data_IF_504594898761
#
_entry.id   IF_504594898761
#
_cell.length_a   1.000
_cell.length_b   1.000
_cell.length_c   1.000
_cell.angle_alpha   90.00
_cell.angle_beta   90.00
_cell.angle_gamma   90.00
#
_symmetry.space_group_name_H-M   'P 1'
#
loop_
_entity.id
_entity.type
_entity.pdbx_description
1 polymer ?
#
# COMPACT_ATOMS: atom_id res chain seq x y z
N UNK A 1 30.77 5.94 -17.45
CA UNK A 1 30.50 6.63 -17.38
C UNK A 1 28.78 6.88 -16.07
N UNK A 2 28.97 7.68 -14.91
CA UNK A 2 28.13 8.02 -13.87
C UNK A 2 26.66 8.35 -14.59
N UNK A 3 25.88 7.53 -14.45
CA UNK A 3 24.73 8.62 -14.45
C UNK A 3 23.45 8.36 -13.08
N UNK A 4 24.29 9.33 -12.27
CA UNK A 4 23.51 9.89 -11.22
C UNK A 4 22.28 10.30 -11.75
N UNK A 5 20.99 9.13 -11.14
CA UNK A 5 19.73 9.36 -11.60
C UNK A 5 19.09 10.14 -10.60
N UNK A 6 18.83 11.81 -10.30
CA UNK A 6 18.36 12.41 -9.17
C UNK A 6 17.45 11.87 -8.94
N UNK A 7 16.59 11.54 -8.25
CA UNK A 7 14.92 11.21 -7.68
C UNK A 7 14.68 11.91 -6.94
N UNK A 8 14.60 13.36 -7.35
CA UNK A 8 13.20 13.74 -6.78
C UNK A 8 11.93 14.37 -6.72
N UNK A 9 12.01 14.15 -8.38
CA UNK A 9 10.77 14.35 -9.17
C UNK A 9 10.03 13.41 -10.24
N UNK A 10 10.06 12.01 -9.38
CA UNK A 10 8.86 10.87 -10.33
C UNK A 10 7.54 11.59 -10.53
N UNK A 11 7.08 12.33 -9.56
CA UNK A 11 5.60 13.23 -9.57
C UNK A 11 5.40 14.28 -10.51
N UNK A 12 6.76 15.19 -10.97
CA UNK A 12 6.57 16.37 -11.65
C UNK A 12 6.25 15.72 -12.78
N UNK A 13 6.78 14.72 -13.55
CA UNK A 13 6.45 14.23 -14.61
C UNK A 13 5.66 13.11 -15.60
N UNK A 14 4.80 12.88 -14.45
CA UNK A 14 3.47 11.96 -14.50
C UNK A 14 2.26 12.33 -14.53
N UNK A 15 2.18 13.17 -16.13
CA UNK A 15 0.25 13.16 -16.34
C UNK A 15 -0.18 11.90 -16.60
N UNK A 16 -0.69 11.98 -15.73
CA UNK A 16 -2.14 11.22 -15.56
C UNK A 16 -3.19 12.12 -16.22
N UNK A 17 -3.47 12.14 -17.59
CA UNK A 17 -4.35 13.33 -18.27
C UNK A 17 -5.38 13.46 -17.99
N UNK A 18 -6.43 11.58 -17.69
CA UNK A 18 -7.27 11.70 -17.48
C UNK A 18 -7.44 11.11 -16.44
N UNK A 19 -7.12 10.78 -14.81
CA UNK A 19 -6.96 10.11 -13.79
C UNK A 19 -7.96 11.33 -12.95
N UNK A 20 -9.16 11.19 -13.12
CA UNK A 20 -10.28 12.38 -12.41
C UNK A 20 -10.02 12.18 -11.06
N UNK A 21 -9.90 10.53 -10.76
CA UNK A 21 -9.87 10.10 -8.81
C UNK A 21 -8.72 9.22 -8.51
N UNK A 22 -7.63 9.30 -7.21
CA UNK A 22 -7.27 8.65 -6.46
C UNK A 22 -7.21 7.95 -5.47
N UNK A 23 -7.67 6.53 -5.45
CA UNK A 23 -7.82 6.03 -4.41
C UNK A 23 -6.94 5.18 -3.11
N UNK A 24 -6.25 5.81 -2.29
CA UNK A 24 -5.17 5.41 -0.93
C UNK A 24 -6.04 4.54 0.12
N UNK A 25 -6.04 3.17 -0.03
CA UNK A 25 -6.76 2.55 0.98
C UNK A 25 -5.42 2.00 2.15
N UNK A 26 -5.92 2.66 3.17
CA UNK A 26 -4.64 2.33 4.69
C UNK A 26 -3.57 2.29 4.29
N UNK A 27 -3.26 3.63 3.58
CA UNK A 27 -1.90 3.58 3.28
C UNK A 27 -0.73 4.46 4.08
N UNK A 28 -0.01 5.52 4.44
CA UNK A 28 0.62 6.29 5.17
C UNK A 28 1.33 7.11 3.61
N UNK A 29 1.08 7.94 3.64
CA UNK A 29 1.25 9.04 2.49
C UNK A 29 2.89 9.59 2.75
N UNK A 30 3.37 9.03 3.71
CA UNK A 30 4.38 9.94 4.06
C UNK A 30 5.60 8.46 4.33
N UNK A 31 6.94 8.67 4.70
CA UNK A 31 7.94 7.87 4.79
C UNK A 31 7.63 6.99 5.86
N UNK A 32 7.78 5.66 6.09
CA UNK A 32 7.63 4.87 6.83
C UNK A 32 8.75 4.70 7.79
N UNK A 33 8.44 5.19 9.21
CA UNK A 33 8.60 4.81 10.42
C UNK A 33 9.02 3.05 10.44
N UNK A 34 10.38 2.58 10.60
CA UNK A 34 10.38 1.35 10.66
C UNK A 34 9.75 1.40 12.69
N UNK A 35 9.93 1.94 13.24
CA UNK A 35 9.62 1.68 14.77
C UNK A 35 8.00 1.62 15.25
N UNK A 36 7.21 2.24 13.85
CA UNK A 36 5.89 2.05 13.81
C UNK A 36 5.14 0.95 13.38
N UNK A 37 6.09 -0.24 12.74
CA UNK A 37 5.29 -1.17 12.97
C UNK A 37 6.08 -2.55 13.20
N UNK A 38 5.31 -3.75 13.45
CA UNK A 38 6.03 -5.00 13.76
C UNK A 38 7.12 -5.59 13.31
N UNK A 39 7.60 -5.03 12.06
CA UNK A 39 8.60 -5.58 11.21
C UNK A 39 8.27 -7.09 10.79
N UNK A 40 6.65 -7.55 11.06
CA UNK A 40 6.78 -8.70 10.20
C UNK A 40 7.27 -9.16 8.46
N UNK A 41 6.61 -8.22 8.15
CA UNK A 41 6.18 -7.86 6.30
C UNK A 41 7.97 -8.09 6.21
N UNK A 42 9.01 -7.17 7.04
CA UNK A 42 10.63 -7.26 6.31
C UNK A 42 11.30 -8.32 7.13
N UNK A 43 10.76 -8.97 8.06
CA UNK A 43 10.98 -10.18 8.62
C UNK A 43 10.84 -11.03 7.62
N UNK A 44 9.68 -11.27 7.28
CA UNK A 44 9.20 -12.45 6.01
C UNK A 44 10.15 -12.55 4.69
N UNK A 45 10.16 -11.15 4.54
CA UNK A 45 10.78 -10.87 3.39
C UNK A 45 12.73 -11.73 3.25
N UNK A 46 13.22 -10.70 4.48
CA UNK A 46 14.49 -11.04 4.53
C UNK A 46 14.48 -12.73 4.76
N UNK A 47 14.09 -13.43 5.44
CA UNK A 47 13.60 -14.83 5.49
C UNK A 47 13.69 -15.39 4.51
N UNK A 48 12.65 -14.70 3.14
CA UNK A 48 12.64 -15.42 2.06
C UNK A 48 13.58 -15.38 1.07
N UNK A 49 14.20 -14.41 1.13
CA UNK A 49 15.79 -14.02 0.27
C UNK A 49 17.01 -15.37 1.04
N UNK A 50 17.00 -15.39 1.92
CA UNK A 50 17.63 -16.94 2.74
C UNK A 50 17.19 -17.88 2.43
N UNK A 51 16.36 -18.09 1.76
CA UNK A 51 16.46 -19.46 1.44
C UNK A 51 16.85 -20.00 0.20
N UNK A 52 16.89 -21.47 -0.30
CA UNK A 52 17.61 -22.14 -0.84
C UNK A 52 16.50 -21.78 -2.53
N UNK A 53 17.44 -21.57 -3.63
CA UNK A 53 16.88 -21.07 -4.79
C UNK A 53 15.91 -21.81 -5.67
N UNK A 54 15.69 -23.35 -5.07
CA UNK A 54 15.03 -24.62 -5.24
C UNK A 54 13.77 -24.38 -4.02
N UNK A 55 12.58 -24.35 -4.27
CA UNK A 55 12.16 -24.88 -2.91
C UNK A 55 11.98 -26.11 -3.00
N UNK A 56 12.03 -27.47 -2.41
CA UNK A 56 11.67 -28.85 -2.24
C UNK A 56 10.16 -29.04 -1.94
N UNK A 57 9.75 -28.42 -1.56
CA UNK A 57 7.83 -28.79 -1.52
C UNK A 57 7.06 -27.38 -0.72
N UNK A 58 5.92 -27.27 -1.03
CA UNK A 58 5.13 -26.46 -0.12
C UNK A 58 5.08 -26.65 1.10
N UNK A 59 5.01 -28.51 1.73
CA UNK A 59 5.40 -28.43 2.87
C UNK A 59 6.53 -28.28 3.72
N UNK A 60 7.72 -28.51 2.70
CA UNK A 60 8.73 -28.27 3.56
C UNK A 60 8.73 -27.18 3.98
N UNK A 61 8.19 -25.73 2.99
CA UNK A 61 8.51 -24.22 3.16
C UNK A 61 7.78 -23.67 4.61
N UNK A 62 6.58 -24.28 4.51
CA UNK A 62 5.28 -24.07 5.46
C UNK A 62 5.84 -24.65 7.20
N UNK A 63 6.73 -25.69 6.87
CA UNK A 63 7.43 -26.39 8.42
C UNK A 63 8.87 -25.71 8.31
N UNK A 64 9.62 -25.14 7.74
CA UNK A 64 10.68 -24.12 8.27
C UNK A 64 10.33 -22.92 8.36
N UNK A 65 9.20 -22.35 8.09
CA UNK A 65 9.17 -21.13 8.19
C UNK A 65 8.31 -21.29 10.32
N UNK A 66 7.86 -22.27 10.36
CA UNK A 66 7.05 -22.53 11.45
C UNK A 66 8.52 -22.44 12.39
N UNK A 67 9.64 -23.51 12.04
CA UNK A 67 10.67 -23.57 12.51
C UNK A 67 11.27 -22.22 12.73
N UNK A 68 10.94 -21.42 11.96
CA UNK A 68 11.96 -20.08 12.22
C UNK A 68 11.04 -18.95 13.03
N UNK A 69 10.07 -19.45 13.84
CA UNK A 69 8.95 -18.60 14.35
C UNK A 69 7.74 -18.13 14.05
N UNK A 70 7.53 -18.35 12.61
CA UNK A 70 6.31 -17.72 12.15
C UNK A 70 4.91 -18.18 12.47
N UNK A 71 3.92 -17.58 12.26
CA UNK A 71 2.63 -18.23 12.75
C UNK A 71 2.67 -19.38 11.80
N UNK A 72 1.54 -20.52 12.11
CA UNK A 72 1.11 -21.50 10.81
C UNK A 72 0.42 -20.69 10.09
N UNK A 73 -0.54 -19.74 10.09
CA UNK A 73 -1.40 -18.96 9.15
C UNK A 73 -0.40 -18.66 8.09
N UNK A 74 0.30 -17.20 8.12
CA UNK A 74 1.04 -16.80 7.76
C UNK A 74 1.88 -17.94 7.05
N UNK A 75 2.83 -18.85 7.55
CA UNK A 75 3.43 -20.22 6.46
C UNK A 75 2.90 -20.88 5.37
N UNK A 76 1.55 -20.76 5.82
CA UNK A 76 0.21 -21.48 4.81
C UNK A 76 -0.18 -20.59 3.93
N UNK A 77 -0.17 -19.04 4.04
CA UNK A 77 -0.21 -18.00 3.18
C UNK A 77 0.97 -17.86 2.02
N UNK A 78 2.15 -17.60 2.60
CA UNK A 78 3.30 -17.78 2.14
C UNK A 78 3.20 -19.13 0.93
N UNK A 79 3.40 -20.05 1.89
CA UNK A 79 3.52 -21.70 0.82
C UNK A 79 2.41 -21.33 -0.13
N UNK A 80 0.92 -20.75 -0.26
CA UNK A 80 0.36 -20.75 -1.36
C UNK A 80 1.01 -19.92 -2.31
N UNK A 81 1.82 -19.12 -2.14
CA UNK A 81 2.20 -18.44 -3.45
C UNK A 81 3.64 -19.20 -3.92
N UNK A 82 3.38 -20.14 -4.23
CA UNK A 82 4.33 -20.94 -4.51
C UNK A 82 3.71 -21.58 -5.77
N UNK A 83 4.25 -21.81 -7.25
CA UNK A 83 3.86 -22.37 -8.16
C UNK A 83 4.59 -23.96 -8.55
N UNK A 84 3.91 -25.00 -8.84
CA UNK A 84 4.27 -26.48 -8.86
C UNK A 84 5.25 -26.43 -10.37
N UNK A 85 6.55 -26.49 -10.39
CA UNK A 85 7.00 -26.63 -11.61
C UNK A 85 8.27 -28.05 -11.33
N UNK A 86 7.95 -29.00 -12.11
CA UNK A 86 7.74 -30.40 -12.36
C UNK A 86 8.37 -30.98 -10.80
N UNK A 87 9.45 -31.17 -10.43
CA UNK A 87 10.38 -31.71 -8.62
C UNK A 87 9.98 -30.80 -7.82
N UNK A 88 10.08 -29.63 -8.60
CA UNK A 88 10.48 -28.40 -7.72
C UNK A 88 9.34 -27.22 -7.54
N UNK A 89 9.07 -26.44 -6.27
CA UNK A 89 8.02 -25.13 -6.15
C UNK A 89 8.91 -24.25 -6.36
N UNK A 90 8.37 -23.09 -7.59
CA UNK A 90 8.92 -21.67 -7.66
C UNK A 90 7.96 -20.58 -6.77
N UNK A 91 8.79 -19.39 -6.51
CA UNK A 91 7.51 -18.60 -6.43
C UNK A 91 6.62 -17.92 -7.23
N UNK A 92 5.20 -17.91 -7.49
CA UNK A 92 4.77 -17.32 -7.94
C UNK A 92 4.61 -15.45 -8.90
N UNK A 93 5.73 -15.12 -7.60
CA UNK A 93 6.21 -13.75 -7.96
C UNK A 93 7.57 -13.46 -7.54
N UNK A 94 8.13 -12.40 -8.16
CA UNK A 94 9.26 -11.85 -8.60
C UNK A 94 9.52 -11.56 -6.80
N UNK A 95 10.30 -12.29 -6.25
CA UNK A 95 10.93 -12.03 -4.72
C UNK A 95 11.42 -11.01 -4.72
N UNK A 96 12.27 -10.85 -5.23
CA UNK A 96 13.18 -9.52 -5.67
C UNK A 96 12.59 -8.10 -5.99
N UNK A 97 11.48 -8.25 -7.12
CA UNK A 97 10.57 -7.05 -7.22
C UNK A 97 9.91 -6.83 -5.77
N UNK A 98 9.51 -7.68 -5.11
CA UNK A 98 8.37 -7.25 -3.74
C UNK A 98 9.32 -6.58 -2.91
N UNK A 99 10.98 -7.17 -2.77
CA UNK A 99 11.63 -6.58 -1.69
C UNK A 99 11.67 -4.89 -1.99
N UNK A 100 12.32 -4.56 -3.53
CA UNK A 100 12.28 -3.52 -3.82
C UNK A 100 10.69 -2.49 -4.20
N UNK A 101 9.83 -2.93 -4.16
CA UNK A 101 8.51 -2.19 -4.20
C UNK A 101 8.21 -2.16 -2.15
N UNK A 102 8.72 -3.01 -1.34
CA UNK A 102 8.41 -2.82 -0.16
C UNK A 102 9.45 -1.99 0.52
N UNK A 103 10.75 -1.51 0.07
CA UNK A 103 11.69 -0.48 0.21
C UNK A 103 10.96 1.09 -0.26
N UNK A 104 10.57 0.63 -1.43
CA UNK A 104 9.75 2.16 -2.06
C UNK A 104 9.26 2.54 -1.64
N UNK A 105 8.23 1.80 -1.05
CA UNK A 105 7.26 1.87 -0.17
C UNK A 105 7.02 2.72 0.90
N UNK A 106 8.66 2.06 2.01
CA UNK A 106 8.75 2.59 3.07
C UNK A 106 9.89 4.10 2.89
N UNK A 107 10.65 4.17 1.67
CA UNK A 107 11.35 5.44 1.73
C UNK A 107 10.56 6.51 0.70
N UNK A 108 9.27 6.53 0.23
CA UNK A 108 8.96 7.48 -0.70
C UNK A 108 7.91 8.49 0.47
N UNK A 109 7.90 9.71 0.16
CA UNK A 109 7.09 10.58 1.00
C UNK A 109 6.36 11.25 -0.69
N UNK A 110 5.10 11.26 -0.32
CA UNK A 110 4.04 11.24 -1.02
C UNK A 110 3.41 12.80 -0.82
N UNK A 111 3.79 13.74 0.53
CA UNK A 111 3.43 15.07 0.99
C UNK A 111 2.86 15.64 -0.23
N UNK A 112 4.19 16.24 -1.04
CA UNK A 112 3.91 17.32 -2.25
C UNK A 112 2.55 16.89 -2.90
N UNK A 113 2.69 15.38 -3.10
CA UNK A 113 0.95 15.78 -3.94
C UNK A 113 0.21 15.85 -3.55
N UNK A 114 -0.27 15.61 -2.24
CA UNK A 114 -1.21 16.08 -1.28
C UNK A 114 -1.36 17.37 -0.85
N UNK A 115 -0.18 18.34 -0.64
CA UNK A 115 -0.25 19.63 -0.64
C UNK A 115 -0.44 20.48 -2.18
N UNK A 116 -0.28 19.90 -2.95
CA UNK A 116 -0.65 20.48 -3.97
C UNK A 116 -1.29 19.37 -5.19
N UNK A 117 -2.03 19.33 -5.20
CA UNK A 117 -3.25 18.15 -5.97
C UNK A 117 -3.46 18.57 -7.21
N UNK A 118 -2.87 18.00 -8.49
CA UNK A 118 -3.25 18.02 -9.70
C UNK A 118 -4.56 18.67 -10.09
N UNK A 119 -4.78 19.79 -10.61
CA UNK A 119 -5.89 20.30 -11.03
C UNK A 119 -7.25 19.51 -11.19
N UNK A 120 -8.22 18.90 -11.04
CA UNK A 120 -9.40 18.05 -11.59
C UNK A 120 -9.52 16.87 -10.99
N UNK A 121 -7.68 16.40 -10.29
CA UNK A 121 -7.75 15.75 -9.75
C UNK A 121 -8.42 15.35 -8.04
N UNK A 122 -9.21 14.38 -7.64
CA UNK A 122 -9.91 14.13 -6.52
C UNK A 122 -8.87 12.51 -6.04
N UNK A 123 -8.47 13.10 -4.64
CA UNK A 123 -7.56 12.54 -3.76
C UNK A 123 -8.33 11.65 -2.56
N UNK A 124 -9.06 10.71 -2.15
CA UNK A 124 -9.67 10.18 -0.89
C UNK A 124 -8.60 9.02 -0.56
N UNK A 125 -8.25 9.62 0.55
CA UNK A 125 -7.57 8.19 1.47
C UNK A 125 -8.91 8.34 2.36
N UNK A 126 -9.02 6.39 2.60
CA UNK A 126 -9.21 6.22 3.35
C UNK A 126 -8.36 4.98 4.91
N UNK A 127 -8.60 6.10 5.75
CA UNK A 127 -8.14 5.08 7.17
C UNK A 127 -8.62 4.45 7.50
N UNK A 128 -8.22 2.97 8.12
CA UNK A 128 -9.02 2.36 9.21
C UNK A 128 -8.88 3.26 10.57
N UNK A 129 -10.06 2.76 10.86
CA UNK A 129 -10.20 3.23 12.59
C UNK A 129 -9.47 2.58 13.82
N UNK A 130 -8.94 1.40 13.68
CA UNK A 130 -7.83 0.78 14.32
C UNK A 130 -6.68 0.36 13.59
N UNK A 131 -6.33 0.69 12.92
CA UNK A 131 -5.69 1.12 12.24
C UNK A 131 -4.02 0.96 12.53
N UNK A 132 -3.07 0.35 13.04
CA UNK A 132 -1.83 0.54 13.92
C UNK A 132 -0.57 1.28 12.89
N UNK A 133 -1.03 1.56 11.96
CA UNK A 133 -0.02 1.73 10.73
C UNK A 133 -0.10 3.57 10.90
N UNK A 134 -0.76 4.59 11.73
CA UNK A 134 -0.64 5.58 11.94
C UNK A 134 -0.20 6.52 12.59
N UNK A 135 0.52 7.31 12.69
CA UNK A 135 1.49 8.12 13.86
C UNK A 135 -0.01 9.43 13.45
N UNK A 136 -0.53 9.84 15.26
CA UNK A 136 -0.78 10.89 14.98
C UNK A 136 -0.67 12.54 14.54
N UNK A 137 0.60 12.72 14.36
CA UNK A 137 0.86 13.54 13.50
C UNK A 137 0.61 13.32 11.61
N UNK A 138 0.77 12.33 11.31
CA UNK A 138 0.06 12.08 10.15
C UNK A 138 -0.98 12.24 9.92
N UNK A 139 -1.86 11.95 11.23
CA UNK A 139 -3.20 11.82 11.02
C UNK A 139 -3.74 13.56 11.19
N UNK A 140 -3.02 14.24 11.74
CA UNK A 140 -3.55 15.62 12.27
C UNK A 140 -3.00 16.41 10.94
N UNK A 141 -2.19 16.00 10.37
CA UNK A 141 -1.45 16.74 8.58
C UNK A 141 -2.52 16.78 8.14
N UNK A 142 -3.31 15.22 7.52
CA UNK A 142 -3.84 14.91 6.46
C UNK A 142 -5.37 15.41 6.82
N UNK A 143 -5.80 15.67 8.17
CA UNK A 143 -6.99 16.48 8.65
C UNK A 143 -6.97 17.69 8.16
N UNK A 144 -6.02 18.22 8.60
CA UNK A 144 -5.80 19.69 8.40
C UNK A 144 -5.32 19.99 6.70
N UNK A 145 -5.35 19.05 5.93
CA UNK A 145 -5.02 19.41 4.31
C UNK A 145 -6.70 19.02 3.93
N UNK A 146 -7.49 18.90 4.36
CA UNK A 146 -8.90 17.79 3.94
C UNK A 146 -9.74 19.23 4.42
N UNK A 147 -9.33 19.83 5.60
CA UNK A 147 -10.07 20.95 5.53
C UNK A 147 -9.69 22.27 5.16
N UNK A 148 -8.70 22.39 4.35
CA UNK A 148 -7.98 23.42 3.92
C UNK A 148 -8.79 23.87 2.43
N UNK A 149 -9.71 24.72 2.72
CA UNK A 149 -10.36 25.18 1.57
C UNK A 149 -9.95 25.83 0.44
N UNK A 150 -9.28 24.57 -0.55
CA UNK A 150 -9.20 25.58 -1.73
C UNK A 150 -9.86 26.35 -2.43
N UNK A 151 -8.94 27.19 -3.27
CA UNK A 151 -9.54 28.14 -4.16
C UNK A 151 -9.61 28.12 -5.27
N UNK A 152 -9.84 26.65 -5.88
CA UNK A 152 -10.22 25.80 -6.78
C UNK A 152 -9.27 25.86 -8.12
N UNK A 153 -7.56 26.32 -7.65
CA UNK A 153 -6.48 26.28 -8.70
C UNK A 153 -6.27 25.00 -8.76
N UNK A 154 -6.08 23.90 -7.65
CA UNK A 154 -5.51 22.91 -7.20
C UNK A 154 -6.72 21.88 -7.69
N UNK A 155 -6.19 20.49 -7.33
CA UNK A 155 -7.02 19.71 -6.73
C UNK A 155 -7.99 19.28 -5.88
N UNK A 156 -8.22 18.09 -5.24
CA UNK A 156 -8.66 18.31 -3.75
C UNK A 156 -8.60 16.31 -3.38
N UNK A 157 -8.01 16.99 -1.53
CA UNK A 157 -7.98 15.59 -1.09
C UNK A 157 -9.02 15.40 -0.39
N UNK A 158 -9.13 14.48 -0.15
CA UNK A 158 -10.72 13.89 1.10
C UNK A 158 -9.90 12.94 1.70
N UNK A 159 -10.16 12.74 3.32
CA UNK A 159 -10.13 11.93 4.28
C UNK A 159 -11.21 11.30 4.79
N UNK A 160 -11.36 10.18 4.86
CA UNK A 160 -11.91 8.89 5.35
C UNK A 160 -11.61 8.15 6.37
N UNK A 161 -12.61 8.40 7.14
CA UNK A 161 -12.37 7.55 8.47
C UNK A 161 -13.24 5.91 8.54
N UNK A 162 -12.58 4.78 8.00
CA UNK A 162 -13.45 3.38 7.90
C UNK A 162 -13.81 2.90 9.66
N UNK A 163 -15.15 3.19 9.94
CA UNK A 163 -15.43 2.56 11.28
C UNK A 163 -15.17 1.40 11.46
N UNK A 164 -14.62 0.68 12.37
CA UNK A 164 -14.65 -1.20 13.42
C UNK A 164 -13.44 -1.48 12.31
N UNK A 165 -12.49 -1.07 11.45
CA UNK A 165 -11.97 -1.72 10.65
C UNK A 165 -10.16 -1.61 11.11
N UNK A 166 -9.19 -3.13 11.30
CA UNK A 166 -8.11 -2.95 11.10
C UNK A 166 -8.11 -2.55 9.54
N UNK A 167 -6.44 -2.78 9.38
CA UNK A 167 -5.60 -2.85 8.11
C UNK A 167 -6.44 -3.58 7.21
N UNK A 168 -6.57 -4.36 6.94
CA UNK A 168 -7.57 -4.80 6.34
C UNK A 168 -8.82 -4.63 6.07
N UNK A 169 -8.71 -3.08 5.52
CA UNK A 169 -10.17 -2.63 5.17
C UNK A 169 -11.02 -3.58 4.21
N UNK A 170 -10.93 -4.16 3.31
CA UNK A 170 -11.60 -5.04 2.42
C UNK A 170 -12.14 -6.07 3.14
N UNK A 171 -11.47 -6.66 3.96
CA UNK A 171 -11.55 -8.13 5.01
C UNK A 171 -13.09 -7.57 6.04
N UNK A 172 -12.04 -6.58 6.52
CA UNK A 172 -12.58 -6.14 7.91
C UNK A 172 -13.77 -5.31 7.90
N UNK A 173 -14.11 -4.51 6.93
CA UNK A 173 -15.38 -3.66 6.74
C UNK A 173 -15.69 -3.46 5.56
N UNK A 174 -15.96 -4.70 4.59
CA UNK A 174 -16.21 -4.57 2.89
C UNK A 174 -17.36 -3.60 2.58
N UNK A 175 -18.20 -3.84 3.55
CA UNK A 175 -19.88 -2.87 3.35
C UNK A 175 -19.51 -1.49 3.83
N UNK A 176 -18.73 -0.74 4.61
CA UNK A 176 -18.74 0.75 4.87
C UNK A 176 -17.30 0.80 4.14
N UNK A 177 -16.76 0.27 3.35
CA UNK A 177 -15.63 0.43 2.67
C UNK A 177 -16.53 0.77 0.93
N UNK A 178 -17.34 0.12 1.04
CA UNK A 178 -18.09 0.13 -0.02
C UNK A 178 -19.05 1.23 -0.04
N UNK A 179 -19.91 1.58 1.26
CA UNK A 179 -20.34 2.75 1.58
C UNK A 179 -19.60 4.13 1.06
N UNK A 180 -18.30 4.52 1.77
CA UNK A 180 -17.40 5.22 1.20
C UNK A 180 -17.44 5.55 -0.07
N UNK A 181 -16.59 3.94 -0.95
CA UNK A 181 -16.60 4.50 -2.81
C UNK A 181 -17.60 4.85 -3.71
N UNK A 182 -18.73 4.00 -3.21
CA UNK A 182 -19.84 3.55 -4.39
C UNK A 182 -20.06 5.40 -4.88
N UNK A 183 -20.56 6.14 -3.63
CA UNK A 183 -21.26 7.06 -4.41
C UNK A 183 -20.10 7.67 -5.63
N UNK A 184 -18.82 8.12 -4.80
CA UNK A 184 -18.22 8.41 -5.68
C UNK A 184 -17.34 7.99 -6.72
N UNK A 185 -17.38 6.93 -7.12
CA UNK A 185 -17.65 6.03 -8.30
C UNK A 185 -19.11 6.05 -9.26
N UNK A 186 -19.73 6.36 -8.98
CA UNK A 186 -21.00 6.29 -9.32
C UNK A 186 -20.81 7.74 -10.36
N UNK A 187 -20.79 8.68 -9.69
CA UNK A 187 -20.51 10.19 -10.12
C UNK A 187 -20.08 10.20 -11.09
N UNK A 188 -18.58 9.65 -11.26
CA UNK A 188 -17.57 9.39 -12.64
C UNK A 188 -18.75 8.93 -13.85
N UNK A 189 -19.39 7.94 -13.53
CA UNK A 189 -20.27 7.59 -15.23
C UNK A 189 -21.65 8.42 -15.38
N UNK A 190 -22.00 9.08 -14.14
CA UNK A 190 -23.04 10.08 -14.51
C UNK A 190 -22.38 11.26 -15.16
N UNK A 191 -21.23 11.53 -14.90
CA UNK A 191 -20.46 12.83 -16.12
C UNK A 191 -20.29 12.73 -17.63
N UNK A 192 -20.53 10.99 -17.85
CA UNK A 192 -20.51 10.60 -19.66
C UNK A 192 -21.91 10.71 -20.31
N UNK A 193 -22.83 11.88 -19.72
CA UNK A 193 -23.93 11.66 -20.39
C UNK A 193 -23.73 12.82 -21.57
#
# INVERSE_FOLDING_TARGET
CSVTCTRKNFWANFNFPDAEQLWVLDSVPGEVNPENSDGEVEKVLLTLQGLPSSIPSRKWLVSHMIELGFSKSLSEWIGSSLNKSGEHETWAFDLEGAVQMFNSYREKSYWSLLEHPPKGMEISIVRAENSDRWDLDVIQRLESLANQGGDGSEGKVSVHVLPNSGHWVHADNPKGLLEIIAPKLASLTSNIG
#
